data_IF_780428414186
#
_entry.id   IF_780428414186
#
_cell.length_a   1.000
_cell.length_b   1.000
_cell.length_c   1.000
_cell.angle_alpha   90.00
_cell.angle_beta   90.00
_cell.angle_gamma   90.00
#
_symmetry.space_group_name_H-M   'P 1'
#
loop_
_entity.id
_entity.type
_entity.pdbx_description
1 polymer ?
#
# COMPACT_ATOMS: atom_id res chain seq x y z
N UNK A 1 -8.64 60.84 -64.24
CA UNK A 1 -7.28 59.54 -64.27
C UNK A 1 -7.43 59.68 -63.14
N UNK A 2 -8.03 58.29 -62.40
CA UNK A 2 -8.05 57.23 -61.09
C UNK A 2 -6.93 56.72 -61.34
N UNK A 3 -5.89 57.44 -60.34
CA UNK A 3 -4.84 56.10 -59.68
C UNK A 3 -5.15 56.56 -58.39
N UNK A 4 -5.46 55.40 -58.19
CA UNK A 4 -5.39 54.31 -56.70
C UNK A 4 -4.40 53.82 -56.18
N UNK A 5 -3.61 55.05 -55.23
CA UNK A 5 -2.36 54.62 -54.30
C UNK A 5 -2.52 52.84 -53.47
N UNK A 6 -2.16 52.38 -54.08
CA UNK A 6 -1.95 50.90 -53.05
C UNK A 6 -1.61 51.43 -51.85
N UNK A 7 -2.58 50.99 -51.09
CA UNK A 7 -2.18 51.26 -49.29
C UNK A 7 -2.84 50.28 -48.10
N UNK A 8 -2.43 48.89 -48.62
CA UNK A 8 -2.33 48.06 -47.53
C UNK A 8 -1.08 47.38 -47.44
N UNK A 9 -0.52 47.66 -46.89
CA UNK A 9 1.15 46.97 -45.70
C UNK A 9 0.11 46.47 -44.70
N UNK A 10 -0.44 45.69 -44.70
CA UNK A 10 -0.85 45.00 -43.07
C UNK A 10 0.13 44.87 -42.24
N UNK A 11 0.42 45.63 -41.15
CA UNK A 11 1.35 45.79 -39.93
C UNK A 11 1.74 44.63 -39.20
N UNK A 12 2.34 43.57 -39.49
CA UNK A 12 2.42 42.27 -38.96
C UNK A 12 3.29 43.07 -37.43
N UNK A 13 2.28 42.90 -36.43
CA UNK A 13 2.69 43.12 -35.16
C UNK A 13 4.08 41.74 -34.97
N UNK A 14 5.36 41.96 -34.69
CA UNK A 14 5.97 41.10 -34.45
C UNK A 14 6.54 41.43 -32.70
N UNK A 15 5.46 40.08 -32.41
CA UNK A 15 5.60 39.49 -30.79
C UNK A 15 7.16 39.47 -30.52
N UNK A 16 7.19 40.19 -29.25
CA UNK A 16 9.19 40.14 -29.37
C UNK A 16 8.79 38.49 -28.39
N UNK A 17 10.31 37.45 -29.11
CA UNK A 17 10.24 36.29 -28.31
C UNK A 17 10.81 36.82 -27.15
N UNK A 18 10.67 36.23 -26.04
CA UNK A 18 11.30 36.38 -24.26
C UNK A 18 12.37 35.80 -24.62
N UNK A 19 13.60 36.68 -24.04
CA UNK A 19 15.13 35.79 -24.12
C UNK A 19 14.65 35.24 -22.80
N UNK A 20 13.98 34.79 -22.20
CA UNK A 20 14.48 34.23 -20.91
C UNK A 20 14.51 32.71 -21.51
N UNK A 21 15.44 31.63 -21.07
CA UNK A 21 15.56 30.35 -21.38
C UNK A 21 14.20 29.65 -21.29
N UNK A 22 12.77 29.65 -21.99
CA UNK A 22 11.98 28.81 -21.35
C UNK A 22 11.80 27.36 -22.42
N UNK A 23 13.28 26.89 -21.51
CA UNK A 23 13.78 25.48 -22.13
C UNK A 23 12.27 24.65 -22.78
N UNK A 24 12.69 23.89 -23.61
CA UNK A 24 11.28 23.06 -24.70
C UNK A 24 10.79 22.00 -23.72
N UNK A 25 9.68 21.91 -23.38
CA UNK A 25 8.86 20.65 -22.63
C UNK A 25 8.94 19.91 -23.09
N UNK A 26 9.91 18.79 -23.87
CA UNK A 26 9.70 17.77 -24.37
C UNK A 26 9.02 16.79 -23.77
N UNK A 27 8.00 16.49 -23.93
CA UNK A 27 6.90 15.08 -23.22
C UNK A 27 7.78 13.95 -24.07
N UNK A 28 8.06 13.20 -22.89
CA UNK A 28 9.01 11.99 -23.62
C UNK A 28 7.58 11.11 -23.51
N UNK A 29 7.28 10.99 -24.85
CA UNK A 29 6.10 9.75 -25.04
C UNK A 29 6.94 7.78 -24.72
N UNK A 30 6.62 7.47 -24.14
CA UNK A 30 6.71 6.10 -23.89
C UNK A 30 7.10 5.31 -25.41
N UNK A 31 7.88 5.09 -25.97
CA UNK A 31 8.74 4.42 -26.75
C UNK A 31 8.15 2.72 -26.86
N UNK A 32 8.04 2.38 -25.12
CA UNK A 32 7.88 0.84 -24.92
C UNK A 32 7.61 0.25 -24.22
N UNK A 33 6.58 -0.27 -23.32
CA UNK A 33 5.77 -0.92 -22.86
C UNK A 33 6.71 -1.77 -21.52
N UNK A 34 7.86 -1.70 -21.75
CA UNK A 34 8.67 -2.10 -20.41
C UNK A 34 9.48 -1.21 -19.58
N UNK A 35 9.34 0.30 -20.06
CA UNK A 35 9.77 1.00 -18.97
C UNK A 35 8.83 1.56 -18.35
N UNK A 36 9.70 1.90 -17.09
CA UNK A 36 8.88 2.39 -15.88
C UNK A 36 7.97 3.33 -16.09
N UNK A 37 6.26 2.97 -15.93
CA UNK A 37 5.36 3.90 -16.59
C UNK A 37 4.80 4.94 -14.99
N UNK A 38 4.25 5.58 -15.35
CA UNK A 38 4.03 6.61 -14.02
C UNK A 38 4.07 5.68 -12.82
N UNK A 39 4.84 5.52 -11.80
CA UNK A 39 4.86 4.78 -10.51
C UNK A 39 3.29 5.31 -10.23
N UNK A 40 2.47 4.02 -9.40
CA UNK A 40 1.49 4.62 -9.02
C UNK A 40 1.78 5.49 -8.08
N UNK A 41 0.51 6.44 -7.78
CA UNK A 41 0.50 8.14 -7.17
C UNK A 41 0.99 7.64 -5.71
N UNK A 42 1.92 8.30 -5.07
CA UNK A 42 2.21 7.89 -3.60
C UNK A 42 1.15 8.07 -2.75
N UNK A 43 0.49 6.74 -2.20
CA UNK A 43 -0.82 6.71 -1.37
C UNK A 43 -0.14 7.83 -0.40
N UNK A 44 -1.47 8.37 0.39
CA UNK A 44 -0.98 9.55 1.22
C UNK A 44 -1.02 8.46 2.84
N UNK A 45 -0.39 9.31 3.60
CA UNK A 45 0.23 8.40 4.84
C UNK A 45 -0.96 7.68 5.30
N UNK A 46 -1.94 8.53 5.22
CA UNK A 46 -3.08 8.48 6.33
C UNK A 46 -3.82 7.20 5.68
N UNK A 47 -4.30 6.94 3.81
CA UNK A 47 -4.44 5.94 3.67
C UNK A 47 -3.63 4.42 3.49
N UNK A 48 -2.25 4.80 3.47
CA UNK A 48 -0.84 3.71 3.92
C UNK A 48 -1.46 3.00 5.75
N UNK A 49 -1.33 4.08 6.25
CA UNK A 49 -1.79 3.83 7.96
C UNK A 49 -3.35 3.18 7.71
N UNK A 50 -4.43 3.66 7.26
CA UNK A 50 -5.64 2.64 7.32
C UNK A 50 -5.38 1.18 7.10
N UNK A 51 -5.03 0.99 5.64
CA UNK A 51 -4.74 0.09 5.25
C UNK A 51 -3.75 -0.83 6.06
N UNK A 52 -2.63 -0.67 6.51
CA UNK A 52 -1.90 -1.28 7.62
C UNK A 52 -3.14 -1.77 8.96
N UNK A 53 -3.43 -0.64 9.01
CA UNK A 53 -4.22 -1.09 10.23
C UNK A 53 -5.68 -2.44 10.08
N UNK A 54 -5.86 -2.12 8.68
CA UNK A 54 -6.94 -3.08 8.22
C UNK A 54 -6.41 -4.79 8.58
N UNK A 55 -5.23 -5.09 7.78
CA UNK A 55 -4.79 -5.80 7.71
C UNK A 55 -4.24 -6.02 9.03
N UNK A 56 -3.71 -5.67 10.14
CA UNK A 56 -3.41 -5.93 11.38
C UNK A 56 -4.69 -6.51 12.02
N UNK A 57 -5.23 -5.55 11.91
CA UNK A 57 -6.75 -6.63 12.56
C UNK A 57 -7.15 -7.62 12.38
N UNK A 58 -7.51 -7.89 10.12
CA UNK A 58 -7.51 -9.47 9.98
C UNK A 58 -6.57 -10.21 10.95
N UNK A 59 -5.20 -9.47 11.06
CA UNK A 59 -4.13 -10.51 11.38
C UNK A 59 -5.00 -11.55 12.98
N UNK A 60 -5.28 -9.81 14.08
CA UNK A 60 -5.94 -10.89 14.68
C UNK A 60 -7.10 -11.17 15.09
N UNK A 61 -8.40 -10.88 14.13
CA UNK A 61 -9.26 -12.00 13.89
C UNK A 61 -8.70 -13.01 13.53
N UNK A 62 -7.61 -13.65 12.67
CA UNK A 62 -7.27 -14.98 12.50
C UNK A 62 -6.20 -15.66 13.59
N UNK A 63 -5.83 -15.01 14.56
CA UNK A 63 -5.26 -15.40 15.79
C UNK A 63 -6.52 -16.00 16.66
N UNK A 64 -7.24 -14.98 16.66
CA UNK A 64 -8.71 -15.44 17.73
C UNK A 64 -9.13 -16.63 17.32
N UNK A 65 -9.90 -16.98 15.67
CA UNK A 65 -10.11 -18.01 14.74
C UNK A 65 -9.12 -19.36 15.59
N UNK A 66 -8.37 -19.29 15.60
CA UNK A 66 -6.81 -20.11 15.42
C UNK A 66 -7.21 -20.62 17.31
N UNK A 67 -7.81 -20.06 18.52
CA UNK A 67 -7.30 -20.32 19.67
C UNK A 67 -8.99 -20.96 19.14
N UNK A 68 -9.61 -20.45 18.78
CA UNK A 68 -11.30 -21.01 19.10
C UNK A 68 -11.29 -22.53 18.50
N UNK A 69 -10.72 -22.47 17.26
CA UNK A 69 -10.65 -23.77 16.83
C UNK A 69 -9.67 -25.12 18.08
N UNK A 70 -8.67 -24.23 17.97
CA UNK A 70 -7.82 -25.36 19.23
C UNK A 70 -8.67 -25.89 20.39
N UNK A 71 -9.35 -24.83 20.54
CA UNK A 71 -10.36 -24.91 21.73
C UNK A 71 -11.39 -25.99 21.55
N UNK A 72 -12.22 -26.13 20.50
CA UNK A 72 -12.99 -26.97 20.16
C UNK A 72 -12.54 -28.37 19.95
N UNK A 73 -11.59 -28.43 18.90
CA UNK A 73 -10.87 -29.71 18.53
C UNK A 73 -9.93 -30.27 20.17
N UNK A 74 -9.67 -29.19 21.26
CA UNK A 74 -9.49 -29.83 22.80
C UNK A 74 -10.72 -30.44 23.17
N UNK A 75 -11.85 -29.75 23.11
CA UNK A 75 -13.20 -30.07 23.45
C UNK A 75 -13.41 -31.66 23.59
N UNK A 76 -13.51 -31.98 21.65
CA UNK A 76 -13.91 -32.54 21.08
C UNK A 76 -13.36 -34.15 21.63
N UNK A 77 -11.99 -34.06 21.79
CA UNK A 77 -11.14 -34.93 22.44
C UNK A 77 -11.79 -35.79 23.97
N UNK A 78 -12.02 -34.45 24.86
CA UNK A 78 -12.29 -34.39 26.03
C UNK A 78 -13.63 -35.35 26.07
N UNK A 79 -14.89 -35.07 25.41
CA UNK A 79 -16.21 -35.59 24.90
C UNK A 79 -16.08 -36.75 24.40
N UNK A 80 -15.00 -36.94 23.14
CA UNK A 80 -15.70 -38.07 22.09
C UNK A 80 -14.43 -38.62 21.83
N UNK A 81 -13.50 -39.04 22.78
CA UNK A 81 -12.58 -39.83 22.47
C UNK A 81 -11.97 -40.58 20.98
N UNK A 82 -12.74 -41.08 20.15
CA UNK A 82 -12.93 -41.75 18.92
C UNK A 82 -13.52 -40.81 17.46
N UNK A 83 -13.76 -39.57 17.92
CA UNK A 83 -14.32 -38.48 17.02
C UNK A 83 -13.25 -38.37 16.44
N UNK A 84 -11.72 -38.42 16.99
CA UNK A 84 -10.89 -37.14 16.63
C UNK A 84 -9.18 -38.14 16.85
N UNK A 85 -8.13 -37.87 15.99
CA UNK A 85 -6.92 -38.79 16.01
C UNK A 85 -5.92 -37.68 17.27
N UNK A 86 -5.67 -38.44 18.30
CA UNK A 86 -4.77 -37.78 19.83
C UNK A 86 -3.65 -36.90 19.25
N UNK A 87 -3.08 -37.17 18.15
CA UNK A 87 -1.68 -36.01 17.08
C UNK A 87 -2.27 -35.44 16.64
N UNK A 88 -3.38 -35.21 15.82
CA UNK A 88 -4.36 -33.96 15.49
C UNK A 88 -4.45 -32.41 16.14
N UNK A 89 -4.56 -32.92 17.33
CA UNK A 89 -5.33 -31.77 18.35
C UNK A 89 -3.82 -31.51 19.28
N UNK A 90 -2.53 -32.49 18.94
CA UNK A 90 -1.37 -31.81 19.97
C UNK A 90 -0.78 -31.03 18.65
N UNK A 91 -1.01 -31.58 17.23
CA UNK A 91 -0.17 -30.29 16.47
C UNK A 91 -1.25 -29.27 16.34
N UNK A 92 -2.59 -29.06 16.64
CA UNK A 92 -3.26 -28.22 16.12
C UNK A 92 -3.04 -27.13 17.78
N UNK A 93 -2.82 -27.72 18.76
CA UNK A 93 -1.97 -27.13 20.34
C UNK A 93 -0.64 -26.31 20.21
N UNK A 94 0.28 -27.42 19.63
CA UNK A 94 1.67 -26.66 19.27
C UNK A 94 1.23 -25.63 18.06
N UNK A 95 0.38 -25.61 16.86
CA UNK A 95 0.45 -24.60 16.22
C UNK A 95 -0.13 -23.67 17.11
N UNK A 96 -1.23 -23.39 17.84
CA UNK A 96 -2.11 -22.58 18.37
C UNK A 96 -0.92 -21.65 19.37
N UNK A 97 -0.19 -22.43 19.88
CA UNK A 97 0.89 -21.86 20.93
C UNK A 97 2.09 -21.17 20.49
N UNK A 98 2.07 -22.06 18.70
CA UNK A 98 3.17 -21.19 18.54
C UNK A 98 2.87 -19.94 17.51
N UNK A 99 1.98 -20.01 17.41
CA UNK A 99 0.90 -18.87 16.53
C UNK A 99 0.74 -17.58 17.40
N UNK A 100 0.37 -17.81 18.66
CA UNK A 100 -0.04 -16.59 19.87
C UNK A 100 1.48 -16.06 20.21
N UNK A 101 2.72 -16.95 20.74
CA UNK A 101 3.75 -16.49 20.91
C UNK A 101 4.09 -15.66 19.87
N UNK A 102 4.21 -15.95 18.63
CA UNK A 102 4.61 -15.01 17.19
C UNK A 102 4.07 -13.69 16.97
N UNK A 103 2.19 -14.08 17.28
CA UNK A 103 1.18 -12.84 17.26
C UNK A 103 1.90 -11.86 18.66
N UNK A 104 1.97 -12.45 19.73
CA UNK A 104 2.79 -11.19 21.08
C UNK A 104 3.79 -10.67 20.05
N UNK A 105 4.77 -11.08 19.89
CA UNK A 105 6.60 -10.96 19.58
C UNK A 105 6.28 -9.79 18.25
N UNK A 106 5.24 -10.08 17.43
CA UNK A 106 5.07 -8.74 16.28
C UNK A 106 4.60 -7.62 17.04
N UNK A 107 3.22 -7.58 17.87
CA UNK A 107 2.76 -6.80 18.56
C UNK A 107 3.52 -5.70 19.57
N UNK A 108 4.48 -6.31 19.97
CA UNK A 108 5.08 -6.03 20.86
C UNK A 108 6.54 -5.05 20.18
N UNK A 109 6.34 -6.02 18.35
CA UNK A 109 7.66 -4.91 18.07
C UNK A 109 6.81 -3.79 17.41
N UNK A 110 5.41 -4.38 16.43
CA UNK A 110 5.61 -2.59 15.82
C UNK A 110 4.57 -1.59 17.01
N UNK A 111 4.56 -2.05 18.15
CA UNK A 111 4.76 -1.41 19.84
C UNK A 111 6.20 -0.72 19.77
N UNK A 112 6.54 -0.80 19.52
CA UNK A 112 8.52 -0.51 19.57
C UNK A 112 8.49 0.40 18.37
N UNK A 113 8.60 -0.38 17.39
CA UNK A 113 8.70 0.58 16.07
C UNK A 113 7.93 2.08 15.68
N UNK A 114 6.28 1.77 16.48
CA UNK A 114 6.07 3.16 16.52
C UNK A 114 6.33 4.18 17.87
N UNK A 115 6.75 3.71 18.93
CA UNK A 115 7.30 3.98 19.96
C UNK A 115 8.65 5.01 19.10
N UNK A 116 9.51 3.91 18.71
CA UNK A 116 10.60 4.68 18.15
C UNK A 116 10.17 6.00 16.75
N UNK A 117 9.68 5.60 16.12
CA UNK A 117 9.30 6.44 15.15
C UNK A 117 8.82 7.77 16.36
N UNK A 118 8.02 7.96 17.20
CA UNK A 118 7.59 9.05 17.48
C UNK A 118 8.64 9.84 18.48
N UNK A 119 9.42 9.26 18.76
CA UNK A 119 10.59 9.46 19.62
C UNK A 119 11.48 10.49 18.42
N UNK A 120 11.86 9.66 17.52
CA UNK A 120 12.92 10.55 16.22
C UNK A 120 12.09 11.43 15.64
N UNK A 121 11.35 12.10 16.18
CA UNK A 121 10.54 13.31 15.48
C UNK A 121 10.94 14.38 16.77
#
# INVERSE_FOLDING_TARGET
MSIDRITSLSSQSYKPHSLLPQGDKVGILRSDDRHYGKTNEAKSPDEVAGTFADALKKAFEQVNDQQVEADELTQKIVFDPNSVELHDVMIAAEKARISLTFAKTMSDGFVRAYRELTTLR
#
